data_IF_072062181375
#
_entry.id   IF_072062181375
#
_cell.length_a   1.000
_cell.length_b   1.000
_cell.length_c   1.000
_cell.angle_alpha   90.00
_cell.angle_beta   90.00
_cell.angle_gamma   90.00
#
_symmetry.space_group_name_H-M   'P 1'
#
loop_
_entity.id
_entity.type
_entity.pdbx_description
1 polymer ?
#
# COMPACT_ATOMS: atom_id res chain seq x y z
N UNK A 1 -19.07 11.24 -33.34
CA UNK A 1 -18.18 10.23 -33.91
C UNK A 1 -19.01 8.57 -33.29
N UNK A 2 -19.94 7.94 -33.59
CA UNK A 2 -20.85 7.05 -33.46
C UNK A 2 -20.38 5.89 -33.46
N UNK A 3 -19.82 4.28 -32.52
CA UNK A 3 -19.24 3.18 -33.22
C UNK A 3 -20.85 2.12 -32.80
N UNK A 4 -20.97 1.64 -34.11
CA UNK A 4 -22.20 0.42 -33.61
C UNK A 4 -21.88 -0.77 -33.21
N UNK A 5 -23.26 -1.13 -32.56
CA UNK A 5 -23.16 -2.39 -31.74
C UNK A 5 -23.60 -3.72 -32.26
N UNK A 6 -23.06 -4.81 -32.34
CA UNK A 6 -22.82 -5.88 -32.79
C UNK A 6 -23.30 -6.98 -32.36
N UNK A 7 -24.73 -7.28 -31.76
CA UNK A 7 -24.97 -8.57 -30.28
C UNK A 7 -24.57 -9.58 -30.73
N UNK A 8 -24.11 -10.64 -30.32
CA UNK A 8 -23.87 -12.28 -29.94
C UNK A 8 -23.68 -13.14 -29.29
N UNK A 9 -22.85 -12.31 -28.21
CA UNK A 9 -21.79 -13.44 -27.35
C UNK A 9 -22.68 -13.49 -25.66
N UNK A 10 -23.11 -14.52 -25.58
CA UNK A 10 -23.70 -15.11 -24.54
C UNK A 10 -22.42 -14.99 -23.18
N UNK A 11 -22.37 -14.11 -22.57
CA UNK A 11 -22.11 -14.06 -21.09
C UNK A 11 -21.66 -12.31 -21.03
N UNK A 12 -22.37 -11.89 -19.83
CA UNK A 12 -22.09 -10.58 -19.48
C UNK A 12 -20.93 -10.63 -18.27
N UNK A 13 -19.82 -10.92 -18.39
CA UNK A 13 -18.31 -10.62 -17.71
C UNK A 13 -18.36 -9.47 -17.47
N UNK A 14 -19.11 -8.87 -16.39
CA UNK A 14 -19.30 -8.06 -15.47
C UNK A 14 -17.44 -8.56 -15.07
N UNK A 15 -16.73 -7.31 -15.32
CA UNK A 15 -15.50 -7.27 -14.56
C UNK A 15 -15.80 -7.50 -13.01
N UNK A 16 -15.35 -8.44 -12.29
CA UNK A 16 -15.43 -8.55 -10.82
C UNK A 16 -15.16 -6.98 -10.22
N UNK A 17 -16.36 -6.37 -9.90
CA UNK A 17 -16.77 -5.12 -9.55
C UNK A 17 -15.46 -5.63 -8.63
N UNK A 18 -14.56 -5.00 -8.13
CA UNK A 18 -13.70 -5.43 -6.76
C UNK A 18 -15.12 -4.51 -5.84
N UNK A 19 -15.91 -4.55 -5.22
CA UNK A 19 -17.09 -4.88 -4.26
C UNK A 19 -15.99 -5.33 -3.29
N UNK A 20 -15.57 -4.27 -2.42
CA UNK A 20 -14.89 -4.34 -1.07
C UNK A 20 -15.55 -5.29 0.02
N UNK A 21 -15.11 -6.07 -0.02
CA UNK A 21 -15.59 -7.39 0.79
C UNK A 21 -15.78 -6.51 1.97
N UNK A 22 -17.19 -6.35 2.67
CA UNK A 22 -17.40 -5.91 3.83
C UNK A 22 -16.61 -6.38 4.88
N UNK A 23 -15.56 -5.86 5.36
CA UNK A 23 -14.41 -6.28 6.09
C UNK A 23 -13.81 -5.07 6.77
N UNK A 24 -13.30 -5.40 7.87
CA UNK A 24 -12.83 -4.16 8.66
C UNK A 24 -11.38 -4.12 7.83
N UNK A 25 -11.31 -2.58 7.60
CA UNK A 25 -10.19 -1.36 6.89
C UNK A 25 -9.40 -1.12 8.27
N UNK A 26 -8.17 -0.87 7.76
CA UNK A 26 -7.10 -0.90 8.93
C UNK A 26 -6.35 -0.02 7.99
N UNK A 27 -5.71 1.25 8.75
CA UNK A 27 -4.47 2.21 8.28
C UNK A 27 -3.64 1.32 8.16
N UNK A 28 -2.58 1.60 7.07
CA UNK A 28 -1.60 0.86 6.84
C UNK A 28 -0.63 2.04 6.54
N UNK A 29 0.89 1.82 7.03
CA UNK A 29 1.99 2.60 7.12
C UNK A 29 2.65 2.28 5.58
N UNK A 30 3.05 2.76 4.69
CA UNK A 30 3.23 2.68 3.41
C UNK A 30 5.00 2.84 3.97
N UNK A 31 5.39 3.14 4.80
CA UNK A 31 6.42 3.66 5.44
C UNK A 31 6.57 2.85 6.69
N UNK A 32 7.35 2.02 6.70
CA UNK A 32 7.22 1.57 8.23
C UNK A 32 7.70 2.34 9.47
N UNK A 33 6.55 2.06 10.52
CA UNK A 33 7.23 2.72 11.77
C UNK A 33 7.94 1.81 12.75
N UNK A 34 8.97 0.82 12.21
CA UNK A 34 10.07 0.01 12.77
C UNK A 34 10.96 1.25 13.08
N UNK A 35 11.50 0.84 14.53
CA UNK A 35 12.33 2.39 14.52
C UNK A 35 13.37 2.49 13.83
N UNK A 36 14.50 1.11 13.36
CA UNK A 36 15.25 0.73 12.18
C UNK A 36 15.06 1.58 10.86
N UNK A 37 13.85 0.98 10.66
CA UNK A 37 13.51 1.94 9.27
C UNK A 37 13.02 3.04 9.10
N UNK A 38 12.05 3.78 10.19
CA UNK A 38 11.73 5.05 10.26
C UNK A 38 12.62 5.78 10.69
N UNK A 39 13.48 6.00 11.47
CA UNK A 39 15.18 6.77 11.88
C UNK A 39 15.70 6.71 10.52
N UNK A 40 15.96 5.61 9.42
CA UNK A 40 16.57 5.83 8.38
C UNK A 40 15.24 6.46 7.22
N UNK A 41 14.12 6.64 7.24
CA UNK A 41 13.22 7.47 5.97
C UNK A 41 13.22 9.09 6.29
N UNK A 42 13.39 9.24 7.75
CA UNK A 42 13.35 10.33 8.26
C UNK A 42 15.23 11.31 8.12
N UNK A 43 15.80 10.39 8.04
CA UNK A 43 16.87 10.53 7.41
C UNK A 43 17.03 10.72 5.84
N UNK A 44 16.82 10.69 5.58
CA UNK A 44 16.06 10.85 4.12
C UNK A 44 15.23 11.67 3.29
N UNK A 45 14.32 12.18 4.62
CA UNK A 45 13.54 13.44 4.71
C UNK A 45 12.49 13.19 4.02
N UNK A 46 11.99 11.23 4.66
CA UNK A 46 10.52 10.59 4.67
C UNK A 46 10.10 11.02 5.68
N UNK A 47 8.45 11.55 6.07
CA UNK A 47 7.38 11.65 6.87
C UNK A 47 6.84 10.55 6.91
N UNK A 48 7.09 9.48 7.75
CA UNK A 48 6.29 7.92 7.85
C UNK A 48 4.63 8.56 8.13
N UNK A 49 4.52 9.54 8.83
CA UNK A 49 3.07 9.67 9.00
C UNK A 49 2.49 10.19 8.07
N UNK A 50 3.20 11.04 7.37
CA UNK A 50 2.21 11.07 5.70
C UNK A 50 1.60 10.74 5.09
N UNK A 51 2.36 9.48 4.73
CA UNK A 51 1.59 8.32 3.99
C UNK A 51 1.09 7.13 4.70
N UNK A 52 -0.06 6.78 4.45
CA UNK A 52 -0.88 5.73 4.83
C UNK A 52 -2.06 5.18 4.12
N UNK A 53 -2.58 4.31 3.67
CA UNK A 53 -3.46 3.70 2.91
C UNK A 53 -4.26 3.17 3.81
N UNK A 54 -5.83 3.14 3.84
CA UNK A 54 -6.68 1.89 4.37
C UNK A 54 -6.44 1.00 3.64
N UNK A 55 -6.25 -0.73 3.87
CA UNK A 55 -6.33 -1.61 2.96
C UNK A 55 -7.41 -2.50 4.06
N UNK A 56 -7.89 -3.28 3.44
CA UNK A 56 -8.62 -4.95 4.31
C UNK A 56 -7.62 -5.07 5.12
N UNK A 57 -8.28 -5.58 6.49
CA UNK A 57 -7.73 -6.21 7.27
C UNK A 57 -6.90 -7.47 7.25
N UNK A 58 -7.44 -8.77 6.26
CA UNK A 58 -6.75 -9.84 5.82
C UNK A 58 -5.63 -9.36 5.11
N UNK A 59 -5.87 -8.41 4.26
CA UNK A 59 -4.25 -7.79 3.57
C UNK A 59 -3.59 -7.31 4.36
N UNK A 60 -3.85 -6.80 5.35
CA UNK A 60 -2.63 -6.12 6.43
C UNK A 60 -1.75 -7.23 7.50
N UNK A 61 -2.91 -8.20 7.49
CA UNK A 61 -2.60 -9.16 8.35
C UNK A 61 -1.46 -10.49 7.69
N UNK A 62 -1.50 -10.81 6.07
CA UNK A 62 -0.88 -11.12 5.17
C UNK A 62 0.50 -10.84 5.04
N UNK A 63 0.62 -9.01 5.14
CA UNK A 63 1.77 -9.02 4.99
C UNK A 63 2.78 -8.27 5.77
N UNK A 64 2.35 -8.67 7.49
CA UNK A 64 2.23 -7.80 8.50
C UNK A 64 2.61 -9.64 9.79
N UNK A 65 2.26 -10.44 9.21
CA UNK A 65 1.71 -11.70 10.30
C UNK A 65 0.72 -11.45 11.40
N UNK A 66 0.77 -12.80 12.25
CA UNK A 66 -0.90 -12.71 12.33
C UNK A 66 -0.10 -11.59 14.08
N UNK A 67 0.90 -11.10 14.04
CA UNK A 67 0.99 -10.42 15.53
C UNK A 67 1.41 -9.05 14.99
N UNK A 68 1.03 -8.52 13.45
CA UNK A 68 1.33 -7.49 13.02
C UNK A 68 2.80 -6.96 13.34
N UNK A 69 3.98 -7.76 13.51
CA UNK A 69 5.26 -7.10 14.01
C UNK A 69 5.82 -7.07 12.73
N UNK A 70 5.35 -6.57 11.25
CA UNK A 70 6.41 -5.70 10.22
C UNK A 70 5.94 -7.56 9.45
N UNK A 71 6.36 -8.27 9.47
CA UNK A 71 6.09 -9.19 8.59
C UNK A 71 7.04 -9.35 7.26
N UNK A 72 6.40 -9.65 6.10
CA UNK A 72 7.22 -9.38 4.80
C UNK A 72 7.25 -8.03 4.43
N UNK A 73 6.27 -6.83 4.80
CA UNK A 73 6.31 -5.83 4.56
C UNK A 73 7.73 -4.86 4.80
N UNK A 74 8.05 -5.49 6.34
CA UNK A 74 9.27 -4.83 6.91
C UNK A 74 10.32 -5.15 6.63
N UNK A 75 10.66 -6.65 6.01
CA UNK A 75 11.54 -7.77 5.84
C UNK A 75 11.77 -7.23 3.88
N UNK A 76 10.78 -6.59 2.99
CA UNK A 76 11.11 -6.04 1.85
C UNK A 76 11.83 -4.72 1.91
N UNK A 77 11.08 -3.87 3.43
CA UNK A 77 11.96 -2.43 3.31
C UNK A 77 13.19 -2.46 3.50
N UNK A 78 13.74 -3.83 4.74
CA UNK A 78 15.14 -3.69 5.30
C UNK A 78 15.62 -4.52 4.27
N UNK A 79 15.44 -5.58 3.28
CA UNK A 79 16.18 -5.28 1.95
C UNK A 79 16.40 -4.43 1.07
N UNK A 80 15.76 -3.67 0.82
CA UNK A 80 15.86 -2.45 -0.23
C UNK A 80 16.75 -1.43 0.78
N UNK A 81 16.65 -1.22 2.02
CA UNK A 81 17.33 -0.47 2.97
C UNK A 81 19.12 -0.69 2.65
N UNK A 82 19.38 -2.24 2.94
CA UNK A 82 20.83 -2.91 3.16
C UNK A 82 21.17 -2.74 1.85
N UNK A 83 20.38 -2.43 0.78
CA UNK A 83 21.40 -2.25 -0.43
C UNK A 83 21.41 -0.79 -1.22
N UNK A 84 20.72 -0.39 -0.57
CA UNK A 84 20.38 1.21 -0.72
C UNK A 84 20.67 2.22 0.50
N UNK A 85 21.67 2.30 1.27
CA UNK A 85 21.87 2.97 2.27
C UNK A 85 21.52 4.32 2.28
N UNK A 86 21.85 4.96 0.90
CA UNK A 86 22.04 6.44 0.80
C UNK A 86 20.90 6.79 -0.49
N UNK A 87 19.88 6.00 -0.41
CA UNK A 87 18.93 6.01 -1.33
C UNK A 87 18.15 7.41 -1.32
N UNK A 88 17.64 7.98 -1.92
CA UNK A 88 17.66 9.14 -2.36
C UNK A 88 15.68 9.39 -2.07
N UNK A 89 15.14 10.26 -1.30
CA UNK A 89 13.00 9.98 -1.04
C UNK A 89 12.79 9.49 -2.52
N UNK A 90 12.90 9.78 -4.02
CA UNK A 90 12.80 9.79 -4.56
C UNK A 90 12.35 7.79 -5.01
N UNK A 91 14.07 7.56 -4.75
CA UNK A 91 14.22 6.19 -4.60
C UNK A 91 13.07 5.47 -3.56
N UNK A 92 13.20 5.95 -2.36
CA UNK A 92 12.15 5.21 -1.75
C UNK A 92 10.85 5.54 -1.99
N UNK A 93 10.65 6.62 -2.38
CA UNK A 93 8.97 6.69 -3.40
C UNK A 93 8.45 5.84 -4.28
N UNK A 94 9.84 5.38 -5.38
CA UNK A 94 9.65 4.37 -6.28
C UNK A 94 9.40 2.99 -5.66
N UNK A 95 10.46 2.82 -5.00
CA UNK A 95 10.38 1.07 -4.17
C UNK A 95 8.99 1.52 -3.25
N UNK A 96 8.22 2.39 -3.09
CA UNK A 96 7.37 2.15 -1.85
C UNK A 96 5.99 1.72 -3.20
N UNK A 97 5.96 2.41 -4.35
CA UNK A 97 5.55 1.68 -5.41
C UNK A 97 5.33 0.77 -6.33
N UNK A 98 6.83 0.09 -6.25
CA UNK A 98 7.22 -1.55 -5.92
C UNK A 98 6.30 -2.34 -4.99
N UNK A 99 6.41 -1.99 -3.82
CA UNK A 99 6.19 -2.91 -3.18
C UNK A 99 4.59 -2.67 -2.99
N UNK A 100 3.85 -1.72 -3.32
CA UNK A 100 2.09 -1.90 -3.43
C UNK A 100 1.67 -2.49 -4.40
N UNK A 101 2.29 -2.06 -5.46
CA UNK A 101 2.13 -3.58 -6.63
C UNK A 101 2.35 -5.05 -6.21
N UNK A 102 3.59 -5.15 -5.64
CA UNK A 102 4.28 -6.56 -5.62
C UNK A 102 3.70 -7.24 -4.48
N UNK A 103 3.16 -6.61 -3.34
CA UNK A 103 2.17 -6.96 -2.25
C UNK A 103 0.65 -7.14 -2.55
N UNK A 104 0.13 -6.17 -3.63
CA UNK A 104 -1.37 -6.04 -4.42
C UNK A 104 -2.14 -5.08 -3.25
N UNK A 105 -1.23 -4.31 -3.03
CA UNK A 105 -2.20 -3.42 -1.80
C UNK A 105 -3.74 -2.76 -2.36
N UNK A 106 -4.67 -3.47 -2.39
CA UNK A 106 -5.79 -3.06 -2.84
C UNK A 106 -6.55 -1.82 -1.72
N UNK A 107 -6.00 -0.69 -2.01
CA UNK A 107 -6.70 -0.31 -0.49
C UNK A 107 -7.17 1.38 -1.46
N UNK A 108 -7.56 2.35 -0.51
CA UNK A 108 -8.14 3.84 -0.32
C UNK A 108 -7.13 4.63 -0.89
N UNK A 109 -7.66 6.00 -0.87
CA UNK A 109 -6.37 6.95 -1.17
C UNK A 109 -4.79 6.96 0.07
N UNK A 110 -4.29 7.42 -0.81
CA UNK A 110 -2.90 7.71 0.48
C UNK A 110 -3.34 8.88 0.87
N UNK A 111 -2.98 8.92 2.26
CA UNK A 111 -3.51 10.31 3.02
C UNK A 111 -2.47 10.16 4.84
N UNK A 112 -2.39 11.44 4.98
CA UNK A 112 -1.68 11.05 6.60
C UNK A 112 -2.22 10.44 7.73
N UNK A 113 -1.81 9.64 8.36
CA UNK A 113 -2.10 9.18 9.69
C UNK A 113 -3.11 9.68 10.56
N UNK A 114 -3.15 10.80 10.96
CA UNK A 114 -3.85 11.38 11.42
C UNK A 114 -4.91 12.05 11.37
N UNK A 115 -5.18 12.38 9.76
CA UNK A 115 -6.40 13.00 8.98
C UNK A 115 -7.91 11.78 9.92
N UNK A 116 -8.67 13.19 9.93
CA UNK A 116 -9.97 12.63 10.30
C UNK A 116 -10.78 12.68 9.05
N UNK A 117 -11.45 12.03 8.56
CA UNK A 117 -12.58 11.95 7.35
C UNK A 117 -13.73 13.17 7.95
N UNK A 118 -13.57 13.97 7.22
CA UNK A 118 -14.66 14.77 7.51
C UNK A 118 -14.59 16.32 8.55
N UNK A 119 -13.56 16.95 9.06
CA UNK A 119 -13.01 17.72 9.61
C UNK A 119 -12.90 18.75 8.53
#
# INVERSE_FOLDING_TARGET
MVFPNWNGGSSRVIPPSHRLTPGRWEKHHIFPQAEDLARWFEGQGVKIHSYTMPIPRDVHRRIHGPLGNGGAWNKAWREFRDRNRNASAEEIFKHAGELIHRFELIGGPIQPYYSRPGA
#
